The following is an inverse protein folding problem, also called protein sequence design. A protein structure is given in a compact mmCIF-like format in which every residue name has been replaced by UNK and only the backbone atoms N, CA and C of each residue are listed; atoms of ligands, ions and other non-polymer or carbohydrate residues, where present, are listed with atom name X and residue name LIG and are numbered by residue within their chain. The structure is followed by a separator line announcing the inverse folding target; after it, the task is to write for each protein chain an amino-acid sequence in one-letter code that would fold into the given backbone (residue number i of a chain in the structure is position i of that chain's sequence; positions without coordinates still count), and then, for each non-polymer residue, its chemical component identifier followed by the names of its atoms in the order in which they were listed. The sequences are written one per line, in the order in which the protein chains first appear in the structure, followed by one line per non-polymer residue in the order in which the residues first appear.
data_IF_655545077402
#
_entry.id   IF_655545077402
#
_cell.length_a   1.000
_cell.length_b   1.000
_cell.length_c   1.000
_cell.angle_alpha   90.00
_cell.angle_beta   90.00
_cell.angle_gamma   90.00
#
_symmetry.space_group_name_H-M   'P 1'
#
loop_
_entity.id
_entity.type
_entity.pdbx_description
1 polymer ?
#
# COMPACT_ATOMS: atom_id res chain seq x y z
N UNK A 1 11.74 -3.32 -15.55
CA UNK A 1 10.66 -2.63 -15.95
C UNK A 1 11.13 -1.73 -16.45
N UNK A 2 9.68 -1.07 -16.66
CA UNK A 2 9.74 0.59 -17.03
C UNK A 2 8.61 1.21 -16.51
N UNK A 3 7.82 0.18 -15.72
CA UNK A 3 6.44 1.12 -15.12
C UNK A 3 6.14 0.29 -14.31
N UNK A 4 5.83 0.89 -12.83
CA UNK A 4 5.79 0.05 -11.70
C UNK A 4 4.32 0.42 -11.28
N UNK A 5 3.36 -0.47 -10.90
CA UNK A 5 1.88 -0.22 -10.56
C UNK A 5 2.04 -0.91 -8.99
N UNK A 6 1.75 -0.29 -8.06
CA UNK A 6 1.72 -0.69 -6.64
C UNK A 6 0.55 -0.23 -5.81
N UNK A 7 -0.34 -1.67 -5.14
CA UNK A 7 -1.52 -1.44 -4.86
C UNK A 7 -1.24 -1.55 -3.32
N UNK A 8 -1.91 -0.50 -2.21
CA UNK A 8 -1.41 -0.76 -1.18
C UNK A 8 0.03 -0.91 -0.67
N UNK A 9 0.92 -0.41 -1.29
CA UNK A 9 2.72 -0.28 -1.64
C UNK A 9 2.74 1.03 -2.25
N UNK A 10 4.38 1.53 -2.03
CA UNK A 10 4.86 2.70 -2.21
C UNK A 10 4.51 3.77 -1.60
N UNK A 11 4.35 3.41 -0.49
CA UNK A 11 3.68 4.35 0.83
C UNK A 11 5.20 4.80 2.01
N UNK A 12 5.24 6.04 2.29
CA UNK A 12 6.04 6.29 3.26
C UNK A 12 6.07 6.17 3.96
N UNK A 13 5.86 4.72 5.03
CA UNK A 13 5.42 4.34 6.05
C UNK A 13 6.69 3.89 6.49
N UNK A 14 6.81 3.86 8.07
CA UNK A 14 7.68 2.71 8.49
C UNK A 14 7.48 1.43 8.87
N UNK A 15 7.90 0.83 7.54
CA UNK A 15 7.65 -0.62 7.40
C UNK A 15 9.19 -1.06 7.62
N UNK A 16 9.48 -1.98 8.64
CA UNK A 16 10.72 -2.60 8.54
C UNK A 16 11.97 -1.93 9.14
N UNK A 17 11.57 -0.55 9.18
CA UNK A 17 12.47 0.48 10.25
C UNK A 17 11.73 0.39 11.49
N UNK A 18 12.64 0.04 12.32
CA UNK A 18 12.44 -0.51 14.06
C UNK A 18 11.03 0.53 14.14
N UNK A 19 10.15 0.07 14.28
CA UNK A 19 8.91 0.79 14.85
C UNK A 19 9.83 1.03 16.71
N UNK A 20 9.32 2.54 16.73
CA UNK A 20 10.21 3.14 18.26
C UNK A 20 10.20 1.98 19.48
N UNK A 21 9.42 0.73 19.01
CA UNK A 21 9.21 0.02 20.48
C UNK A 21 9.34 -1.34 19.64
N UNK A 22 9.88 -1.49 18.45
CA UNK A 22 9.93 -3.16 17.88
C UNK A 22 11.91 -3.22 18.12
N UNK A 23 11.67 -4.39 18.64
CA UNK A 23 13.68 -4.96 18.19
C UNK A 23 13.90 -5.32 17.15
N UNK A 24 15.08 -5.02 16.81
CA UNK A 24 15.60 -5.14 15.74
C UNK A 24 15.20 -6.33 14.57
N UNK A 25 14.99 -6.48 13.28
CA UNK A 25 14.90 -7.90 13.09
C UNK A 25 15.55 -9.27 13.25
N UNK A 26 16.57 -9.13 13.08
CA UNK A 26 17.64 -9.85 13.47
C UNK A 26 17.38 -10.43 15.10
N UNK A 27 17.39 -9.48 15.92
CA UNK A 27 16.73 -9.88 17.43
C UNK A 27 15.43 -10.62 17.62
N UNK A 28 14.55 -10.16 16.87
CA UNK A 28 13.11 -11.06 16.56
C UNK A 28 13.20 -12.24 16.09
N UNK A 29 14.16 -12.34 14.94
CA UNK A 29 14.26 -13.67 14.44
C UNK A 29 15.29 -14.93 15.07
N UNK A 30 16.43 -14.60 16.47
CA UNK A 30 16.50 -14.91 17.20
C UNK A 30 15.57 -15.47 18.33
N UNK A 31 15.30 -14.84 18.92
CA UNK A 31 14.08 -14.99 19.14
C UNK A 31 13.07 -15.48 19.32
N UNK A 32 12.45 -15.74 18.18
CA UNK A 32 11.60 -16.25 16.95
C UNK A 32 12.14 -18.12 16.79
N UNK A 33 13.59 -18.34 16.79
CA UNK A 33 14.57 -19.67 16.86
C UNK A 33 14.24 -20.07 17.84
N UNK A 34 14.55 -19.49 18.94
CA UNK A 34 14.86 -19.74 20.28
C UNK A 34 12.91 -20.40 20.94
N UNK A 35 11.80 -19.77 20.49
CA UNK A 35 10.65 -20.28 21.17
C UNK A 35 10.67 -21.47 20.09
N UNK A 36 10.93 -21.92 19.00
CA UNK A 36 11.16 -23.25 18.30
C UNK A 36 11.65 -23.99 18.74
N UNK A 37 12.60 -23.95 19.73
CA UNK A 37 13.53 -24.71 20.57
C UNK A 37 14.56 -24.77 19.43
N UNK A 38 14.86 -23.66 18.17
CA UNK A 38 15.77 -24.06 17.72
C UNK A 38 17.82 -22.89 17.71
N UNK A 39 18.69 -23.42 18.05
CA UNK A 39 19.68 -23.07 18.18
C UNK A 39 20.37 -22.33 16.69
N UNK A 40 19.70 -22.95 15.15
CA UNK A 40 20.19 -22.64 14.21
C UNK A 40 19.50 -22.11 12.86
N UNK A 41 19.55 -21.65 12.13
CA UNK A 41 19.32 -21.29 10.90
C UNK A 41 18.79 -23.07 10.28
N UNK A 42 19.67 -23.69 10.02
CA UNK A 42 19.56 -25.08 9.69
C UNK A 42 18.18 -25.83 10.40
N UNK A 43 18.62 -25.63 11.76
CA UNK A 43 17.55 -26.71 12.25
C UNK A 43 15.99 -25.77 12.32
N UNK A 44 16.15 -24.88 11.93
CA UNK A 44 14.61 -24.23 11.78
C UNK A 44 14.32 -24.48 10.75
N UNK A 45 14.87 -24.63 9.01
CA UNK A 45 14.63 -25.23 8.09
C UNK A 45 14.49 -26.71 7.78
N UNK A 46 14.98 -27.29 9.01
CA UNK A 46 14.59 -28.41 9.00
C UNK A 46 13.23 -29.14 9.69
N UNK A 47 12.76 -28.07 9.99
CA UNK A 47 11.22 -28.50 10.72
C UNK A 47 10.08 -28.63 10.01
N UNK A 48 9.44 -29.28 9.88
CA UNK A 48 8.00 -29.68 9.40
C UNK A 48 7.11 -28.17 8.81
N UNK A 49 6.99 -27.52 7.68
CA UNK A 49 6.39 -26.68 7.40
C UNK A 49 5.37 -25.72 8.50
N UNK A 50 4.49 -27.34 8.82
CA UNK A 50 2.72 -27.20 9.57
C UNK A 50 3.49 -26.72 10.86
N UNK A 51 4.93 -27.38 11.55
CA UNK A 51 5.06 -27.00 12.65
C UNK A 51 5.83 -25.24 12.58
N UNK A 52 6.21 -24.80 11.73
CA UNK A 52 6.59 -23.95 11.49
C UNK A 52 5.81 -22.52 11.19
N UNK A 53 4.37 -23.07 10.44
CA UNK A 53 3.22 -22.21 10.35
C UNK A 53 2.70 -22.28 12.00
N UNK A 54 2.08 -23.22 12.44
CA UNK A 54 1.65 -22.71 13.95
C UNK A 54 2.78 -22.24 14.80
N UNK A 55 4.06 -22.84 15.27
CA UNK A 55 4.94 -21.29 15.55
C UNK A 55 4.84 -19.90 15.40
N UNK A 56 4.50 -19.62 14.49
CA UNK A 56 4.93 -18.43 13.59
C UNK A 56 3.61 -17.59 14.37
N UNK A 57 2.24 -18.61 13.94
CA UNK A 57 1.09 -17.90 14.26
C UNK A 57 1.25 -17.81 15.73
N UNK A 58 1.36 -18.48 16.85
CA UNK A 58 2.16 -18.45 18.39
C UNK A 58 2.57 -17.54 18.32
N UNK A 59 4.08 -17.42 17.55
CA UNK A 59 5.03 -16.33 18.03
C UNK A 59 4.47 -14.96 17.98
N UNK A 60 3.63 -14.74 16.43
CA UNK A 60 2.93 -13.46 16.44
C UNK A 60 2.11 -13.27 17.67
N UNK A 61 1.07 -13.74 17.74
CA UNK A 61 0.40 -14.03 18.70
C UNK A 61 0.87 -13.42 20.29
N UNK A 62 1.54 -13.67 20.47
CA UNK A 62 2.72 -13.43 21.63
C UNK A 62 2.98 -12.44 21.93
N UNK A 63 4.15 -11.92 20.85
CA UNK A 63 4.95 -10.97 20.35
C UNK A 63 4.33 -9.66 19.95
N UNK A 64 2.79 -10.13 19.51
CA UNK A 64 1.91 -8.84 18.83
C UNK A 64 2.60 -8.04 17.25
N UNK A 65 3.17 -9.23 16.57
CA UNK A 65 4.70 -8.86 15.67
C UNK A 65 4.39 -9.70 14.23
N UNK A 66 4.59 -9.01 13.54
CA UNK A 66 4.46 -9.82 12.17
C UNK A 66 6.34 -9.77 11.74
N UNK A 67 6.76 -10.84 11.13
CA UNK A 67 7.84 -10.75 10.16
C UNK A 67 7.75 -9.97 8.93
N UNK A 68 8.63 -8.89 8.68
CA UNK A 68 8.22 -7.93 8.07
C UNK A 68 9.87 -8.24 6.85
N UNK A 69 10.11 -7.33 5.73
CA UNK A 69 11.53 -7.49 5.31
C UNK A 69 12.31 -6.52 6.26
N UNK A 70 13.23 -6.28 5.80
CA UNK A 70 14.27 -5.50 6.35
C UNK A 70 15.51 -4.72 5.22
N UNK A 71 16.18 -4.04 5.63
CA UNK A 71 17.01 -3.58 4.82
C UNK A 71 18.19 -4.13 5.46
N UNK A 72 18.84 -4.91 4.55
CA UNK A 72 19.78 -5.79 4.83
C UNK A 72 21.75 -5.54 3.85
N UNK A 73 21.78 -4.16 3.65
CA UNK A 73 22.51 -4.07 2.76
C UNK A 73 23.19 -4.81 1.45
N UNK A 74 22.12 -5.50 1.13
CA UNK A 74 22.70 -6.50 -0.35
C UNK A 74 21.26 -6.70 -0.75
N UNK A 75 20.23 -7.82 -0.44
CA UNK A 75 19.14 -7.47 -1.53
C UNK A 75 18.19 -5.93 -1.37
N UNK A 76 17.88 -5.76 -0.25
CA UNK A 76 17.11 -4.13 0.17
C UNK A 76 18.45 -3.54 0.51
N UNK A 77 19.56 -2.94 0.20
CA UNK A 77 20.59 -1.88 0.43
C UNK A 77 20.15 -0.75 1.34
N UNK A 78 18.83 -0.15 0.83
CA UNK A 78 18.16 1.23 1.53
C UNK A 78 17.01 0.95 1.86
N UNK A 79 16.36 1.65 2.87
CA UNK A 79 15.10 1.71 3.25
C UNK A 79 14.25 2.86 2.01
N UNK A 80 13.06 2.65 2.07
CA UNK A 80 12.32 3.53 1.54
C UNK A 80 12.34 4.80 1.32
N UNK A 81 12.60 5.36 2.20
CA UNK A 81 13.08 6.75 3.34
C UNK A 81 14.52 6.71 2.81
N UNK A 82 15.09 6.06 2.66
CA UNK A 82 16.61 6.32 2.12
C UNK A 82 16.83 6.67 0.71
N UNK A 83 16.03 5.73 0.21
CA UNK A 83 16.06 5.31 -1.08
C UNK A 83 15.63 6.76 -1.88
N UNK A 84 14.75 7.11 -1.44
CA UNK A 84 13.77 8.62 -1.86
C UNK A 84 14.60 9.96 -1.47
N UNK A 85 15.57 9.93 -0.16
CA UNK A 85 16.45 10.87 0.30
C UNK A 85 17.78 10.93 -0.72
N UNK A 86 18.32 9.72 -0.98
CA UNK A 86 19.49 9.46 -1.62
C UNK A 86 19.15 9.79 -3.36
N UNK A 87 18.13 9.63 -3.68
CA UNK A 87 17.80 9.77 -5.21
C UNK A 87 17.93 7.94 -5.81
N UNK A 88 17.96 6.99 -4.97
CA UNK A 88 18.54 6.10 -5.51
C UNK A 88 17.47 4.53 -5.91
N UNK A 89 15.99 5.12 -5.83
CA UNK A 89 15.11 4.68 -6.28
C UNK A 89 14.52 4.65 -7.77
N UNK A 90 14.09 3.43 -8.47
CA UNK A 90 13.94 3.26 -10.25
C UNK A 90 13.68 4.64 -10.69
N UNK A 91 14.08 4.70 -11.48
CA UNK A 91 13.83 5.87 -12.74
C UNK A 91 12.79 5.33 -13.67
N UNK A 92 11.39 5.03 -13.64
CA UNK A 92 10.42 4.36 -14.09
C UNK A 92 9.48 5.43 -13.73
N UNK A 93 8.06 5.04 -14.55
CA UNK A 93 6.89 5.63 -14.30
C UNK A 93 6.44 5.00 -13.00
N UNK A 94 5.41 5.74 -12.07
CA UNK A 94 4.95 4.47 -11.52
C UNK A 94 3.35 5.33 -11.17
N UNK A 95 2.72 3.93 -10.92
CA UNK A 95 1.30 4.44 -10.32
C UNK A 95 1.11 3.39 -8.93
N UNK A 96 0.52 4.28 -8.02
CA UNK A 96 -0.01 3.56 -6.55
C UNK A 96 -0.43 4.20 -5.97
N UNK A 97 -1.35 3.56 -4.70
CA UNK A 97 -2.40 4.00 -4.24
C UNK A 97 -2.97 3.06 -2.98
N UNK A 98 -3.91 3.25 -2.43
CA UNK A 98 -4.73 2.55 -1.80
C UNK A 98 -6.09 2.58 -1.53
N UNK A 99 -6.80 1.52 -0.72
CA UNK A 99 -8.14 1.41 -0.46
C UNK A 99 -8.33 2.48 0.69
N UNK A 100 -10.00 3.01 0.68
CA UNK A 100 -10.29 4.25 1.56
C UNK A 100 -9.71 3.68 3.18
N UNK A 101 -10.83 2.64 3.50
CA UNK A 101 -10.54 2.06 4.82
C UNK A 101 -9.44 0.91 5.04
N UNK A 102 -7.85 1.55 4.62
CA UNK A 102 -6.97 0.64 4.43
C UNK A 102 -6.11 0.69 5.58
N UNK A 103 -6.03 -0.83 6.27
CA UNK A 103 -5.61 -1.08 7.58
C UNK A 103 -6.40 -0.64 9.27
N UNK A 104 -7.88 -0.45 8.88
CA UNK A 104 -8.83 -0.22 9.91
C UNK A 104 -10.56 -1.07 10.25
N UNK A 105 -10.66 -0.92 10.98
CA UNK A 105 -12.40 -1.17 11.22
C UNK A 105 -12.94 0.47 11.05
N UNK A 106 -14.01 -0.11 9.90
CA UNK A 106 -14.65 0.57 9.67
C UNK A 106 -15.35 1.82 10.93
N UNK A 107 -15.42 1.65 12.14
CA UNK A 107 -16.05 1.94 12.97
C UNK A 107 -15.27 3.49 13.73
N UNK A 108 -14.46 3.77 13.04
CA UNK A 108 -13.62 5.42 13.71
C UNK A 108 -13.27 5.99 12.45
N UNK A 109 -14.19 7.65 12.74
CA UNK A 109 -14.15 8.41 11.65
C UNK A 109 -12.97 8.69 11.41
N UNK A 110 -11.91 9.50 12.14
CA UNK A 110 -10.61 9.55 12.67
C UNK A 110 -9.78 8.83 11.59
N UNK A 111 -10.43 7.81 10.98
CA UNK A 111 -9.37 6.49 11.04
C UNK A 111 -8.56 6.87 9.00
N UNK A 112 -9.27 7.66 8.34
CA UNK A 112 -9.30 7.78 7.12
C UNK A 112 -7.38 7.89 7.17
N UNK A 113 -7.26 9.03 8.37
CA UNK A 113 -6.30 9.76 8.37
C UNK A 113 -5.07 9.06 9.44
N UNK A 114 -5.59 7.68 9.66
CA UNK A 114 -4.44 6.89 10.55
C UNK A 114 -3.83 5.64 9.87
N UNK A 115 -4.83 5.44 8.08
CA UNK A 115 -4.77 4.56 7.52
C UNK A 115 -3.55 4.95 6.65
N UNK A 116 -3.11 4.30 5.00
CA UNK A 116 -2.45 4.47 4.43
C UNK A 116 -2.29 5.35 3.40
N UNK A 117 -3.47 6.28 3.53
CA UNK A 117 -3.38 7.21 2.58
C UNK A 117 -2.40 8.57 3.14
N UNK A 118 -2.29 8.85 4.09
CA UNK A 118 -0.99 10.03 4.59
C UNK A 118 -0.03 9.54 3.96
N UNK A 119 0.57 8.02 4.12
CA UNK A 119 1.50 7.52 3.47
C UNK A 119 1.57 7.78 2.26
N UNK A 120 1.05 7.23 1.24
CA UNK A 120 0.57 7.40 -0.21
C UNK A 120 0.56 8.65 -0.72
N UNK A 121 0.38 9.82 0.15
CA UNK A 121 0.51 11.37 -0.49
C UNK A 121 2.02 11.61 -0.34
N UNK A 122 2.53 11.24 1.23
CA UNK A 122 3.74 11.61 1.60
C UNK A 122 4.97 11.11 0.16
N UNK A 123 4.45 10.10 0.01
CA UNK A 123 5.54 9.28 -1.06
C UNK A 123 5.15 10.43 -1.93
N UNK A 124 3.95 10.59 -2.41
CA UNK A 124 3.84 11.08 -3.97
C UNK A 124 4.06 12.82 -4.21
N UNK A 125 4.27 13.51 -3.32
CA UNK A 125 4.48 15.19 -2.54
C UNK A 125 6.48 14.91 -2.91
N UNK A 126 6.73 13.79 -1.77
CA UNK A 126 8.44 13.50 -1.82
C UNK A 126 8.65 13.39 -3.64
N UNK A 127 8.17 12.55 -4.08
CA UNK A 127 8.79 12.22 -5.36
C UNK A 127 8.93 13.10 -6.09
N UNK A 128 8.10 14.36 -6.20
CA UNK A 128 7.78 15.79 -7.50
C UNK A 128 8.68 16.67 -6.10
N UNK A 129 8.90 16.66 -5.10
CA UNK A 129 10.14 17.48 -4.38
C UNK A 129 11.64 16.78 -4.72
N UNK A 130 11.83 15.88 -4.63
CA UNK A 130 12.92 15.33 -5.22
C UNK A 130 13.23 15.43 -7.22
N UNK A 131 12.38 15.53 -7.73
CA UNK A 131 12.44 15.95 -9.36
C UNK A 131 12.32 14.65 -9.61
N UNK A 132 11.24 13.46 -9.37
CA UNK A 132 10.98 12.26 -9.90
C UNK A 132 10.02 12.76 -10.93
N UNK A 133 10.15 12.07 -11.98
CA UNK A 133 8.64 12.07 -12.71
C UNK A 133 7.33 11.70 -11.82
N UNK A 134 6.52 12.81 -12.05
CA UNK A 134 5.39 12.63 -10.91
C UNK A 134 4.30 11.45 -11.60
N UNK A 135 4.23 10.42 -9.68
CA UNK A 135 3.50 9.45 -9.92
C UNK A 135 1.65 9.60 -10.48
N UNK A 136 1.13 8.66 -10.81
CA UNK A 136 0.04 8.62 -11.08
C UNK A 136 -0.35 7.97 -9.39
N UNK A 137 -1.32 8.60 -8.69
CA UNK A 137 -2.17 8.46 -7.35
C UNK A 137 -3.18 8.34 -7.44
N UNK A 138 -3.51 6.88 -6.83
CA UNK A 138 -5.17 7.06 -6.60
C UNK A 138 -5.38 6.15 -4.71
N UNK A 139 -7.03 6.48 -4.77
CA UNK A 139 -7.68 5.95 -3.67
C UNK A 139 -8.95 5.51 -4.13
N UNK A 140 -9.12 4.31 -3.31
CA UNK A 140 -10.29 3.12 -4.15
C UNK A 140 -10.94 3.87 -3.15
N UNK A 141 -11.90 3.91 -3.63
CA UNK A 141 -13.35 4.34 -2.41
C UNK A 141 -14.87 3.29 -3.31
N UNK A 142 -14.58 2.26 -2.63
CA UNK A 142 -15.84 1.73 -3.19
C UNK A 142 -16.53 0.50 -2.02
N UNK A 143 -17.20 1.41 -1.14
CA UNK A 143 -17.54 0.20 0.15
C UNK A 143 -18.02 -1.25 -0.56
N UNK A 144 -17.63 -2.31 -0.01
CA UNK A 144 -18.00 -3.74 -0.17
C UNK A 144 -19.30 -4.56 -0.30
N UNK A 145 -20.12 -4.46 -1.38
CA UNK A 145 -21.48 -5.32 -1.22
C UNK A 145 -21.20 -6.16 -0.68
N UNK A 146 -22.98 -6.46 0.32
CA UNK A 146 -23.30 -7.93 0.56
C UNK A 146 -22.51 -7.70 2.71
N UNK A 147 -21.87 -7.19 3.13
CA UNK A 147 -21.32 -6.82 4.25
C UNK A 147 -21.07 -5.11 4.29
N UNK A 148 -20.70 -5.11 5.55
CA UNK A 148 -20.46 -3.47 6.16
C UNK A 148 -19.12 -3.59 6.84
N UNK A 149 -18.29 -4.01 5.87
CA UNK A 149 -16.71 -3.93 6.09
C UNK A 149 -16.02 -2.58 5.47
N UNK A 150 -16.62 -2.15 4.92
CA UNK A 150 -16.37 -0.70 3.57
C UNK A 150 -15.34 -1.31 2.60
N UNK A 151 -14.29 -0.54 2.69
CA UNK A 151 -13.67 -0.69 1.43
C UNK A 151 -12.38 -1.24 2.13
N UNK A 152 -11.83 -2.43 2.30
CA UNK A 152 -11.07 -2.85 3.37
C UNK A 152 -10.09 -3.08 1.98
N UNK A 153 -8.47 -3.61 2.60
CA UNK A 153 -7.29 -3.94 1.63
C UNK A 153 -7.99 -4.57 1.13
N UNK A 154 -6.68 -4.43 -0.35
CA UNK A 154 -6.83 -6.04 -1.42
C UNK A 154 -8.34 -6.04 -2.42
N UNK A 155 -9.47 -4.93 -1.67
CA UNK A 155 -10.49 -5.35 -2.78
C UNK A 155 -10.54 -4.74 -3.69
N UNK A 156 -9.60 -3.57 -3.74
CA UNK A 156 -9.31 -2.86 -5.20
C UNK A 156 -8.61 -3.72 -6.49
N UNK A 157 -8.15 -4.90 -6.06
CA UNK A 157 -7.56 -6.51 -6.73
C UNK A 157 -8.35 -6.61 -7.92
N UNK A 158 -9.77 -7.14 -6.93
CA UNK A 158 -10.65 -7.54 -7.76
C UNK A 158 -11.44 -7.26 -9.04
N UNK A 159 -11.26 -5.51 -8.86
CA UNK A 159 -11.71 -4.75 -9.82
C UNK A 159 -10.51 -4.54 -11.13
N UNK A 160 -9.16 -4.57 -10.86
CA UNK A 160 -8.20 -4.41 -11.51
C UNK A 160 -8.28 -5.51 -12.35
N UNK A 161 -8.63 -6.69 -11.42
CA UNK A 161 -8.18 -7.95 -12.56
C UNK A 161 -9.54 -9.03 -12.77
N UNK A 162 -10.25 -8.29 -12.68
CA UNK A 162 -11.84 -8.40 -13.14
C UNK A 162 -12.49 -9.30 -13.09
N UNK A 163 -11.92 -9.76 -11.60
CA UNK A 163 -12.46 -11.22 -10.52
C UNK A 163 -13.73 -10.83 -10.05
N UNK A 164 -14.37 -10.33 -10.17
CA UNK A 164 -15.56 -9.34 -9.38
C UNK A 164 -16.76 -11.06 -9.75
N UNK A 165 -16.87 -11.69 -10.23
CA UNK A 165 -17.26 -13.04 -10.39
C UNK A 165 -17.12 -14.24 -9.78
N UNK A 166 -15.84 -14.32 -9.43
CA UNK A 166 -15.35 -15.19 -8.78
C UNK A 166 -15.50 -14.68 -7.00
N UNK A 167 -16.26 -14.01 -6.60
CA UNK A 167 -16.60 -13.70 -5.22
C UNK A 167 -18.47 -14.17 -4.93
N UNK A 168 -17.86 -14.04 -3.59
CA UNK A 168 -19.30 -14.39 -3.35
C UNK A 168 -20.59 -13.16 -3.23
N UNK A 169 -19.86 -12.11 -3.47
CA UNK A 169 -20.54 -10.49 -2.92
C UNK A 169 -21.19 -10.15 -4.33
N UNK A 170 -22.58 -9.82 -3.74
CA UNK A 170 -23.42 -9.15 -4.80
C UNK A 170 -23.23 -7.83 -5.60
N UNK A 171 -22.07 -7.92 -6.79
CA UNK A 171 -21.43 -7.14 -7.49
C UNK A 171 -23.06 -6.75 -8.47
N UNK A 172 -23.30 -5.71 -9.07
CA UNK A 172 -23.98 -4.80 -9.96
C UNK A 172 -23.40 -4.26 -11.13
N UNK A 173 -24.05 -4.12 -11.79
CA UNK A 173 -23.83 -3.27 -13.00
C UNK A 173 -22.25 -2.15 -12.83
N UNK A 174 -22.41 -1.43 -11.61
CA UNK A 174 -21.65 -0.21 -11.69
C UNK A 174 -20.73 -0.91 -11.40
N UNK A 175 -20.24 -1.76 -10.25
CA UNK A 175 -19.00 -2.35 -9.69
C UNK A 175 -18.54 -2.64 -11.21
N UNK A 176 -19.06 -3.58 -12.07
CA UNK A 176 -18.53 -4.23 -13.56
C UNK A 176 -18.04 -3.51 -14.46
N UNK A 177 -19.03 -1.78 -14.52
CA UNK A 177 -18.03 -0.90 -15.05
C UNK A 177 -17.09 -0.19 -14.49
N UNK A 178 -16.79 -0.13 -13.32
CA UNK A 178 -15.79 0.37 -12.53
C UNK A 178 -14.63 -0.52 -12.58
N UNK A 179 -15.31 -1.86 -12.57
CA UNK A 179 -14.06 -2.98 -12.64
C UNK A 179 -13.38 -2.81 -14.35
N UNK A 180 -14.35 -2.59 -15.34
CA UNK A 180 -13.60 -2.30 -16.80
C UNK A 180 -13.21 -0.98 -16.91
N UNK A 181 -13.38 -0.13 -16.14
CA UNK A 181 -12.47 1.00 -16.59
C UNK A 181 -10.67 0.87 -15.51
N UNK A 182 -10.69 0.50 -14.30
CA UNK A 182 -10.02 0.43 -13.14
C UNK A 182 -8.90 -0.69 -14.45
N UNK A 183 -9.42 -1.87 -14.85
CA UNK A 183 -8.65 -2.58 -15.82
C UNK A 183 -7.93 -1.67 -17.04
N UNK A 184 -8.61 -0.92 -17.66
CA UNK A 184 -8.24 -0.05 -18.62
C UNK A 184 -7.00 1.04 -18.57
N UNK A 185 -7.22 1.33 -17.08
CA UNK A 185 -5.91 2.38 -17.15
C UNK A 185 -4.67 1.42 -16.60
N UNK A 186 -5.13 0.42 -15.30
CA UNK A 186 -3.95 -0.39 -15.63
C UNK A 186 -3.27 -0.68 -16.88
N UNK A 187 -4.17 -1.40 -17.30
CA UNK A 187 -3.37 -1.59 -18.65
C UNK A 187 -2.93 -0.56 -20.04
N UNK A 188 -3.38 0.33 -19.75
CA UNK A 188 -2.54 1.55 -20.49
C UNK A 188 -1.43 1.86 -20.20
N UNK A 189 -1.58 2.29 -18.66
CA UNK A 189 0.03 2.34 -17.72
C UNK A 189 0.79 1.36 -17.86
N UNK A 190 0.47 0.05 -18.12
CA UNK A 190 1.00 -1.30 -18.02
C UNK A 190 2.21 -0.88 -19.23
N UNK A 191 1.52 -0.45 -20.29
CA UNK A 191 1.65 -0.39 -21.86
C UNK A 191 2.86 1.00 -22.26
N UNK A 192 2.08 1.81 -21.61
CA UNK A 192 2.49 3.57 -22.24
C UNK A 192 3.40 4.29 -20.56
N UNK A 193 2.94 3.63 -19.76
CA UNK A 193 3.63 4.48 -18.45
C UNK A 193 2.31 5.65 -18.41
N UNK A 194 1.07 5.78 -18.28
CA UNK A 194 0.32 6.99 -19.01
C UNK A 194 -1.33 5.88 -18.56
N UNK A 195 -1.51 6.09 -17.54
CA UNK A 195 -2.82 5.71 -17.14
C UNK A 195 -4.41 5.81 -18.29
N UNK A 196 -4.10 6.91 -18.59
CA UNK A 196 -5.31 7.96 -19.73
C UNK A 196 -5.64 7.00 -21.19
N UNK A 197 -6.76 7.50 -21.26
CA UNK A 197 -6.82 7.00 -22.65
C UNK A 197 -8.89 7.21 -23.01
N UNK A 198 -9.63 7.06 -23.96
CA UNK A 198 -10.26 7.56 -24.56
C UNK A 198 -11.82 7.30 -23.59
N UNK A 199 -12.71 7.50 -23.38
CA UNK A 199 -13.39 7.35 -22.58
C UNK A 199 -13.53 7.07 -21.11
N UNK A 200 -11.90 7.60 -20.93
CA UNK A 200 -12.09 7.70 -19.31
C UNK A 200 -11.91 8.82 -18.71
N UNK A 201 -12.21 9.36 -17.66
CA UNK A 201 -12.01 10.71 -16.46
C UNK A 201 -10.80 11.00 -16.98
N UNK A 202 -10.36 11.81 -17.41
CA UNK A 202 -8.56 12.33 -17.18
C UNK A 202 -7.96 11.88 -15.61
N UNK A 203 -6.73 10.91 -15.60
CA UNK A 203 -6.27 10.86 -14.34
C UNK A 203 -5.14 11.81 -14.52
N UNK A 204 -4.89 13.06 -14.01
CA UNK A 204 -3.49 14.10 -13.69
C UNK A 204 -2.26 13.27 -13.15
N UNK A 205 -1.65 13.15 -13.58
CA UNK A 205 -0.03 12.94 -12.31
C UNK A 205 0.30 13.85 -11.03
N UNK A 206 0.12 13.12 -9.79
CA UNK A 206 0.76 13.77 -8.45
C UNK A 206 1.37 15.16 -8.55
N UNK A 207 0.47 16.28 -8.12
CA UNK A 207 1.45 17.62 -7.87
C UNK A 207 0.97 18.46 -6.82
N UNK A 208 1.43 19.53 -6.85
CA UNK A 208 0.91 20.61 -5.83
C UNK A 208 -0.23 20.67 -5.51
N UNK A 209 -1.16 20.58 -6.42
CA UNK A 209 -2.68 20.39 -5.79
C UNK A 209 -2.95 19.28 -4.96
N UNK A 210 -1.94 18.09 -4.53
CA UNK A 210 -2.16 16.99 -3.71
C UNK A 210 -3.90 16.09 -4.06
N UNK A 211 -4.42 16.61 -5.36
CA UNK A 211 -5.30 15.77 -5.80
C UNK A 211 -5.00 14.25 -5.95
N UNK A 212 -5.73 13.64 -5.51
CA UNK A 212 -5.67 11.81 -6.24
C UNK A 212 -6.88 11.32 -7.21
N UNK A 213 -6.41 10.27 -8.04
CA UNK A 213 -8.08 9.94 -8.61
C UNK A 213 -8.67 8.68 -7.47
N UNK A 214 -9.81 9.31 -7.44
CA UNK A 214 -10.85 8.74 -6.39
C UNK A 214 -11.92 8.08 -7.24
N UNK A 215 -11.47 6.05 -7.50
CA UNK A 215 -11.80 5.71 -7.82
C UNK A 215 -13.17 5.15 -6.92
N UNK A 216 -14.37 4.97 -8.11
CA UNK A 216 -16.31 4.60 -7.07
C UNK A 216 -16.90 4.18 -8.25
N UNK A 217 -17.89 3.53 -7.89
CA UNK A 217 -19.16 3.34 -8.83
C UNK A 217 -19.69 4.81 -9.13
N UNK A 218 -19.63 5.95 -8.35
CA UNK A 218 -20.34 7.17 -8.28
C UNK A 218 -19.82 7.88 -9.55
N UNK A 219 -18.74 7.76 -10.01
CA UNK A 219 -18.12 8.37 -11.03
C UNK A 219 -16.58 8.70 -10.49
N UNK A 220 -15.67 8.28 -10.76
CA UNK A 220 -14.25 8.61 -10.82
C UNK A 220 -13.83 9.54 -11.74
N UNK A 221 -12.71 10.24 -10.49
CA UNK A 221 -12.29 11.76 -10.58
C UNK A 221 -11.19 12.39 -9.69
N UNK A 222 -10.82 12.85 -9.92
CA UNK A 222 -9.45 13.80 -9.84
C UNK A 222 -10.19 14.15 -8.45
N UNK A 223 -9.74 14.37 -6.94
CA UNK A 223 -10.40 14.58 -5.62
C UNK A 223 -9.11 14.99 -5.11
N UNK A 224 -9.66 16.22 -4.18
CA UNK A 224 -9.02 15.87 -2.85
C UNK A 224 -9.70 15.22 -1.64
N UNK A 225 -8.47 14.44 -0.90
CA UNK A 225 -9.38 13.69 -0.45
C UNK A 225 -9.35 14.33 1.50
N UNK A 226 -8.74 15.10 1.32
CA UNK A 226 -8.20 15.83 3.05
C UNK A 226 -9.65 17.09 3.29
N UNK A 227 -10.94 16.32 3.42
CA UNK A 227 -12.20 17.62 3.85
C UNK A 227 -11.75 18.60 4.85
N UNK A 228 -10.70 18.10 6.16
CA UNK A 228 -10.71 18.33 7.22
C UNK A 228 -8.98 18.51 7.99
N UNK A 229 -8.72 18.61 6.97
CA UNK A 229 -6.80 18.79 7.20
C UNK A 229 -6.38 17.90 8.02
N UNK A 230 -7.16 16.77 8.12
CA UNK A 230 -6.24 15.84 9.18
C UNK A 230 -5.63 14.96 8.87
N UNK A 231 -5.77 14.64 7.13
CA UNK A 231 -4.96 13.77 6.10
C UNK A 231 -3.32 14.69 5.79
N UNK A 232 -3.13 15.62 5.73
CA UNK A 232 -2.15 16.58 5.44
C UNK A 232 -1.59 17.06 7.22
N UNK A 233 -1.85 17.26 8.27
CA UNK A 233 -1.79 16.88 9.55
C UNK A 233 -0.66 15.27 9.42
N UNK A 234 -1.07 14.66 8.96
CA UNK A 234 -0.45 13.24 9.66
C UNK A 234 0.60 12.79 8.07
N UNK A 235 0.70 13.62 6.87
CA UNK A 235 1.23 13.04 5.58
C UNK A 235 2.52 14.15 6.26
N UNK A 236 2.48 15.36 7.20
CA UNK A 236 3.36 16.42 7.56
C UNK A 236 4.22 16.00 8.63
N UNK A 237 3.61 15.13 9.44
CA UNK A 237 4.33 13.94 10.63
C UNK A 237 4.94 13.01 10.02
N UNK A 238 4.72 12.14 9.16
CA UNK A 238 5.22 11.68 8.20
C UNK A 238 7.08 12.31 7.54
N UNK A 239 6.66 12.96 6.89
CA UNK A 239 7.77 13.61 6.17
C UNK A 239 8.54 14.21 7.47
N UNK A 240 8.44 14.83 8.43
CA UNK A 240 9.21 14.87 9.23
C UNK A 240 10.24 13.81 9.62
N UNK A 241 9.60 12.67 9.57
CA UNK A 241 10.37 11.95 9.71
C UNK A 241 11.38 11.37 8.77
N UNK A 242 11.70 12.32 8.04
CA UNK A 242 12.54 11.94 6.13
C UNK A 242 13.76 12.91 6.86
N UNK A 243 13.85 14.25 7.64
CA UNK A 243 14.78 14.84 7.68
C UNK A 243 15.61 14.11 8.73
#
# INVERSE_FOLDING_TARGET
FRHAAMHSGGALYPFGASRKEGLPIEERSIQFMEFCGCSTIAELRAMPWETLEQHSLEFQRFMGLNFMWCSDGYVLPETVEQCLNHGSMAQVDYLFGCTIDEGVRVTDPSYFASGLAPAVRAMGRTMVAKGYKAPYVYCFDRPQPGDDIGTPHSCDNRYVFCSLAESWRPYDASDYALSEQMMTYWTNFAKTGNPNGEGLPTWEPYDNRELVMRLTTEGSAMADLDTDGTLKQREEALLELLK
#
